data_IF_547540048946
#
_entry.id   IF_547540048946
#
_cell.length_a   1.000
_cell.length_b   1.000
_cell.length_c   1.000
_cell.angle_alpha   90.00
_cell.angle_beta   90.00
_cell.angle_gamma   90.00
#
_symmetry.space_group_name_H-M   'P 1'
#
loop_
_entity.id
_entity.type
_entity.pdbx_description
1 polymer ?
#
# COMPACT_ATOMS: atom_id res chain seq x y z
N UNK A 1 -17.66 -71.47 33.11
CA UNK A 1 -16.04 -71.87 32.17
C UNK A 1 -16.55 -70.87 31.19
N UNK A 2 -16.30 -69.53 30.10
CA UNK A 2 -16.06 -69.45 29.05
C UNK A 2 -17.06 -68.84 28.57
N UNK A 3 -17.76 -67.15 28.35
CA UNK A 3 -17.97 -66.54 27.33
C UNK A 3 -16.99 -66.30 26.16
N UNK A 4 -18.57 -66.00 24.95
CA UNK A 4 -18.21 -65.00 24.41
C UNK A 4 -16.84 -65.11 23.20
N UNK A 5 -17.85 -65.18 21.69
CA UNK A 5 -17.36 -64.59 20.59
C UNK A 5 -17.27 -63.31 20.08
N UNK A 6 -16.40 -62.91 19.07
CA UNK A 6 -16.53 -61.84 17.97
C UNK A 6 -15.95 -60.40 18.54
N UNK A 7 -14.86 -60.12 18.17
CA UNK A 7 -14.28 -58.59 17.71
C UNK A 7 -13.49 -58.53 16.45
N UNK A 8 -14.10 -57.66 15.61
CA UNK A 8 -13.25 -57.12 14.38
C UNK A 8 -12.39 -55.90 14.50
N UNK A 9 -11.31 -55.62 14.08
CA UNK A 9 -10.62 -54.47 14.65
C UNK A 9 -9.33 -54.49 13.44
N UNK A 10 -9.97 -53.39 12.74
CA UNK A 10 -9.13 -52.44 11.78
C UNK A 10 -6.87 -52.99 11.35
N UNK A 11 -6.93 -53.18 10.27
CA UNK A 11 -5.50 -52.76 9.63
C UNK A 11 -5.38 -51.12 9.86
N UNK A 12 -4.01 -51.31 10.24
CA UNK A 12 -3.19 -50.09 10.61
C UNK A 12 -2.83 -49.58 9.33
N UNK A 13 -2.44 -48.92 8.71
CA UNK A 13 -2.05 -48.25 7.66
C UNK A 13 -0.59 -47.44 8.50
N UNK A 14 0.59 -47.60 7.59
CA UNK A 14 1.83 -46.72 8.07
C UNK A 14 1.78 -45.31 8.03
N UNK A 15 1.97 -44.46 9.13
CA UNK A 15 1.68 -43.32 8.91
C UNK A 15 3.06 -42.73 8.18
N UNK A 16 3.18 -41.91 7.22
CA UNK A 16 4.05 -41.10 6.44
C UNK A 16 5.55 -40.43 7.23
N UNK A 17 6.53 -41.39 7.54
CA UNK A 17 7.46 -40.50 8.64
C UNK A 17 7.97 -39.31 7.67
N UNK A 18 8.19 -38.35 7.82
CA UNK A 18 8.64 -37.02 7.08
C UNK A 18 10.32 -36.76 7.33
N UNK A 19 11.28 -37.84 6.47
CA UNK A 19 12.27 -37.77 6.62
C UNK A 19 12.67 -36.35 6.14
N UNK A 20 13.20 -35.08 6.89
CA UNK A 20 13.63 -33.61 6.44
C UNK A 20 15.42 -33.93 6.64
N UNK A 21 15.82 -34.08 5.80
CA UNK A 21 17.22 -33.97 5.58
C UNK A 21 17.21 -32.40 5.56
N UNK A 22 18.03 -31.88 6.36
CA UNK A 22 18.35 -30.38 6.68
C UNK A 22 19.55 -30.57 5.58
N UNK A 23 20.03 -29.54 5.31
CA UNK A 23 21.37 -29.47 4.62
C UNK A 23 21.96 -28.46 5.86
N UNK A 24 23.83 -28.85 5.84
CA UNK A 24 24.52 -28.34 7.10
C UNK A 24 24.79 -26.78 6.91
N UNK A 25 24.06 -26.28 5.68
CA UNK A 25 24.07 -24.39 6.03
C UNK A 25 22.93 -23.99 5.43
N UNK A 26 22.10 -23.65 6.45
CA UNK A 26 20.97 -22.73 6.14
C UNK A 26 20.58 -21.35 6.50
N UNK A 27 21.88 -20.19 5.95
CA UNK A 27 22.18 -19.66 6.47
C UNK A 27 21.86 -18.09 5.41
N UNK A 28 20.93 -18.24 4.79
CA UNK A 28 21.01 -16.93 3.35
C UNK A 28 19.29 -17.12 3.04
N UNK A 29 18.29 -17.33 3.80
CA UNK A 29 16.96 -17.29 3.54
C UNK A 29 16.66 -16.62 4.78
N UNK A 30 16.88 -17.22 6.12
CA UNK A 30 15.98 -17.17 7.14
C UNK A 30 16.45 -16.10 8.26
N UNK A 31 17.32 -14.90 7.94
CA UNK A 31 17.46 -14.49 8.16
C UNK A 31 16.62 -13.07 8.03
N UNK A 32 16.26 -13.26 7.13
CA UNK A 32 15.07 -11.81 6.42
C UNK A 32 13.43 -12.45 6.63
N UNK A 33 13.45 -13.36 7.19
CA UNK A 33 11.98 -13.47 7.75
C UNK A 33 11.78 -13.47 9.37
N UNK A 34 12.61 -13.39 10.04
CA UNK A 34 12.17 -12.75 11.70
C UNK A 34 11.75 -11.55 11.78
N UNK A 35 12.54 -10.59 11.04
CA UNK A 35 12.15 -8.98 11.25
C UNK A 35 10.60 -8.34 10.43
N UNK A 36 10.28 -9.68 10.00
CA UNK A 36 8.76 -9.26 9.02
C UNK A 36 8.09 -10.47 10.33
N UNK A 37 7.82 -11.01 10.80
CA UNK A 37 7.03 -11.61 11.64
C UNK A 37 6.86 -11.21 13.23
N UNK A 38 7.64 -10.45 13.30
CA UNK A 38 7.60 -9.87 14.75
C UNK A 38 7.16 -8.28 14.70
N UNK A 39 6.54 -7.96 14.67
CA UNK A 39 5.76 -6.68 14.28
C UNK A 39 3.82 -7.06 15.14
N UNK A 40 3.75 -8.40 15.84
CA UNK A 40 2.19 -8.21 16.45
C UNK A 40 1.61 -8.31 16.00
N UNK A 41 1.09 -8.83 14.21
CA UNK A 41 -0.12 -9.25 13.87
C UNK A 41 -0.45 -10.30 13.28
N UNK A 42 -0.79 -11.28 14.07
CA UNK A 42 -0.99 -12.48 13.37
C UNK A 42 -1.91 -12.67 11.84
N UNK A 43 -0.77 -13.02 11.23
CA UNK A 43 -0.92 -13.77 9.84
C UNK A 43 -0.24 -15.10 9.03
N UNK A 44 -0.78 -16.02 9.65
CA UNK A 44 -0.40 -17.41 9.47
C UNK A 44 -1.25 -17.38 8.06
N UNK A 45 -0.63 -17.96 7.03
CA UNK A 45 -0.88 -19.07 5.47
C UNK A 45 0.45 -19.21 4.87
N UNK A 46 0.62 -20.47 4.36
CA UNK A 46 2.41 -21.42 3.84
C UNK A 46 2.22 -20.87 2.22
N UNK A 47 3.06 -21.07 1.74
CA UNK A 47 4.02 -21.43 1.07
C UNK A 47 3.47 -20.49 -0.48
N UNK A 48 3.19 -19.41 -0.86
CA UNK A 48 3.35 -18.42 -2.02
C UNK A 48 3.00 -17.18 -1.56
N UNK A 49 2.75 -16.85 -0.48
CA UNK A 49 2.47 -15.09 -0.55
C UNK A 49 3.44 -13.94 -0.72
N UNK A 50 4.94 -14.56 -0.28
CA UNK A 50 6.05 -13.90 -0.63
C UNK A 50 6.40 -13.42 -1.99
N UNK A 51 6.36 -13.96 -2.74
CA UNK A 51 6.28 -14.29 -4.86
C UNK A 51 4.93 -13.55 -5.07
N UNK A 52 3.52 -13.56 -4.42
CA UNK A 52 2.67 -12.97 -4.82
C UNK A 52 2.66 -11.35 -4.06
N UNK A 53 3.33 -11.13 -3.25
CA UNK A 53 3.60 -9.92 -2.62
C UNK A 53 4.82 -9.35 -3.30
N UNK A 54 5.88 -10.13 -4.33
CA UNK A 54 6.77 -9.53 -4.99
C UNK A 54 6.42 -9.36 -6.23
N UNK A 55 5.30 -10.06 -6.62
CA UNK A 55 4.87 -9.95 -8.19
C UNK A 55 3.93 -8.45 -8.28
N UNK A 56 3.40 -8.31 -7.18
CA UNK A 56 2.84 -7.39 -6.94
C UNK A 56 3.11 -5.84 -6.86
N UNK A 57 4.39 -6.08 -6.30
CA UNK A 57 5.25 -4.91 -6.15
C UNK A 57 6.28 -4.58 -7.67
N UNK A 58 6.01 -5.19 -8.66
CA UNK A 58 6.68 -4.85 -10.25
C UNK A 58 7.78 -5.35 -9.84
N UNK A 59 8.16 -6.59 -9.39
CA UNK A 59 9.81 -7.21 -8.71
C UNK A 59 10.51 -6.51 -8.28
N UNK A 60 10.18 -5.40 -7.47
CA UNK A 60 10.80 -4.79 -6.56
C UNK A 60 10.76 -5.47 -5.17
N UNK A 61 11.62 -5.43 -4.65
CA UNK A 61 11.84 -6.13 -2.86
C UNK A 61 11.24 -5.50 -2.10
N UNK A 62 10.09 -6.57 -1.24
CA UNK A 62 9.30 -5.89 -0.18
C UNK A 62 10.53 -4.80 0.21
N UNK A 63 11.31 -5.50 1.35
CA UNK A 63 12.28 -4.37 1.98
C UNK A 63 12.89 -2.96 1.52
N UNK A 64 13.73 -3.05 0.32
CA UNK A 64 13.52 -1.52 -0.67
C UNK A 64 12.39 -0.80 -0.50
N UNK A 65 11.00 -1.51 -0.87
CA UNK A 65 9.98 -0.47 -0.74
C UNK A 65 9.36 0.22 0.61
N UNK A 66 9.80 -0.88 1.32
CA UNK A 66 9.56 -0.48 2.84
C UNK A 66 10.57 0.92 3.05
N UNK A 67 11.51 0.83 2.80
CA UNK A 67 12.72 1.38 2.99
C UNK A 67 12.63 2.44 2.38
N UNK A 68 12.21 2.42 1.24
CA UNK A 68 11.91 4.14 0.45
C UNK A 68 11.17 4.61 0.88
N UNK A 69 9.79 4.33 1.29
CA UNK A 69 8.58 4.48 1.92
C UNK A 69 8.82 5.55 3.04
N UNK A 70 9.13 4.52 3.94
CA UNK A 70 10.34 5.26 5.49
C UNK A 70 11.22 6.71 4.84
N UNK A 71 12.07 6.66 4.01
CA UNK A 71 12.50 7.65 3.93
C UNK A 71 12.04 9.02 3.35
N UNK A 72 10.73 8.37 2.62
CA UNK A 72 10.32 9.73 1.71
C UNK A 72 9.58 10.16 2.83
N UNK A 73 8.98 9.37 3.60
CA UNK A 73 7.90 9.84 5.07
C UNK A 73 8.84 10.37 5.94
N UNK A 74 10.32 10.25 5.98
CA UNK A 74 11.25 10.75 7.38
C UNK A 74 11.50 12.00 7.04
N UNK A 75 11.96 12.22 5.50
CA UNK A 75 12.77 13.08 4.82
C UNK A 75 11.72 14.47 4.83
N UNK A 76 10.15 14.30 4.58
CA UNK A 76 9.13 15.10 4.62
C UNK A 76 9.14 16.62 4.12
N UNK A 77 9.87 16.06 2.65
CA UNK A 77 10.34 17.18 1.85
C UNK A 77 8.71 17.70 1.05
N UNK A 78 8.60 19.01 1.13
CA UNK A 78 7.52 19.95 0.02
C UNK A 78 7.99 20.14 -1.21
N UNK A 79 8.03 19.16 -2.50
CA UNK A 79 8.52 18.91 -3.68
C UNK A 79 7.48 19.73 -4.60
N UNK A 80 6.35 18.80 -4.46
CA UNK A 80 5.39 19.94 -4.81
C UNK A 80 4.27 20.50 -4.40
N UNK A 81 4.08 21.97 -5.27
CA UNK A 81 3.41 22.77 -4.28
C UNK A 81 2.12 23.59 -4.76
N UNK A 82 2.00 23.16 -5.78
CA UNK A 82 0.54 23.28 -6.49
C UNK A 82 -0.41 22.74 -6.58
N UNK A 83 -0.35 21.05 -6.04
CA UNK A 83 -1.35 20.42 -5.75
C UNK A 83 -1.84 20.01 -4.80
N UNK A 84 -2.96 20.15 -4.38
CA UNK A 84 -3.77 19.85 -3.12
C UNK A 84 -4.82 20.42 -2.93
N UNK A 85 -5.86 19.87 -2.04
CA UNK A 85 -7.71 21.13 -1.81
C UNK A 85 -7.51 21.24 -0.26
N UNK A 86 -8.40 22.87 0.05
CA UNK A 86 -8.61 22.84 1.01
C UNK A 86 -10.15 23.03 0.84
N UNK A 87 -10.68 22.28 1.98
CA UNK A 87 -12.13 22.65 2.14
C UNK A 87 -12.70 21.94 3.65
N UNK A 88 -13.92 22.73 4.34
CA UNK A 88 -13.95 22.29 5.52
C UNK A 88 -13.45 21.85 6.58
N UNK A 89 -12.47 22.96 6.20
CA UNK A 89 -10.96 22.91 7.51
C UNK A 89 -10.10 22.31 7.86
N UNK A 90 -10.19 20.97 6.53
CA UNK A 90 -9.36 20.05 6.33
C UNK A 90 -8.64 20.18 4.49
N UNK A 91 -6.89 20.21 4.77
CA UNK A 91 -6.60 20.19 3.90
C UNK A 91 -5.72 18.94 3.07
N UNK A 92 -5.62 18.84 2.25
CA UNK A 92 -5.12 17.49 1.58
C UNK A 92 -4.04 17.95 0.37
N UNK A 93 -2.90 17.29 1.18
CA UNK A 93 -2.00 17.87 -0.02
C UNK A 93 -1.16 16.69 -0.65
N UNK A 94 -0.60 17.24 -2.03
CA UNK A 94 0.66 15.96 -2.04
C UNK A 94 1.98 16.80 -2.04
N UNK A 95 2.30 16.26 -1.07
CA UNK A 95 3.84 16.84 -0.88
C UNK A 95 5.14 16.60 -1.96
N UNK A 96 4.97 15.13 -2.53
CA UNK A 96 6.19 14.75 -3.50
C UNK A 96 5.70 13.56 -4.19
N UNK A 97 6.17 13.55 -5.00
CA UNK A 97 6.05 12.33 -6.24
C UNK A 97 7.59 11.72 -6.60
N UNK A 98 7.64 10.82 -6.14
CA UNK A 98 8.77 10.22 -5.99
C UNK A 98 8.69 8.78 -7.34
N UNK A 99 9.48 8.31 -8.31
CA UNK A 99 9.81 7.02 -9.03
C UNK A 99 10.99 6.15 -8.57
N UNK A 100 10.81 4.97 -8.62
CA UNK A 100 11.78 3.92 -8.47
C UNK A 100 11.20 2.54 -9.14
N UNK A 101 11.95 2.14 -9.91
CA UNK A 101 11.64 1.12 -10.87
C UNK A 101 10.32 1.29 -11.24
N UNK A 102 9.52 0.18 -11.13
CA UNK A 102 8.15 0.41 -11.89
C UNK A 102 7.21 0.72 -10.95
N UNK A 103 7.71 1.60 -9.78
CA UNK A 103 6.28 2.21 -8.50
C UNK A 103 6.96 3.56 -9.01
N UNK A 104 5.40 3.88 -8.45
CA UNK A 104 5.24 5.72 -8.04
C UNK A 104 5.19 5.78 -6.26
N UNK A 105 6.05 6.61 -6.14
CA UNK A 105 5.47 7.15 -4.53
C UNK A 105 4.89 8.59 -4.47
N UNK A 106 3.44 8.17 -3.99
CA UNK A 106 2.86 9.35 -3.43
C UNK A 106 3.04 9.78 -2.07
N UNK A 107 3.91 11.07 -1.46
CA UNK A 107 3.89 11.53 -0.21
C UNK A 107 2.53 12.60 -0.32
N UNK A 108 1.46 11.79 0.93
CA UNK A 108 0.35 12.97 0.95
C UNK A 108 0.51 13.72 2.24
N UNK A 109 -0.41 14.43 2.60
CA UNK A 109 -0.24 15.43 4.08
C UNK A 109 -1.71 15.57 4.01
N UNK A 110 -2.25 15.22 5.27
CA UNK A 110 -3.95 15.83 5.49
C UNK A 110 -4.11 16.56 6.76
N UNK A 111 -3.55 17.60 6.58
CA UNK A 111 -3.97 18.97 7.91
C UNK A 111 -5.49 19.16 8.65
N UNK A 112 -5.76 18.96 9.61
CA UNK A 112 -6.97 19.18 10.25
C UNK A 112 -6.88 20.61 10.95
N UNK A 113 -7.58 21.72 10.82
CA UNK A 113 -7.58 23.20 11.13
C UNK A 113 -8.46 23.09 12.16
N UNK A 114 -9.62 22.05 12.08
CA UNK A 114 -11.00 22.27 12.79
C UNK A 114 -10.22 21.32 14.54
N UNK A 115 -11.34 21.71 14.99
CA UNK A 115 -11.22 21.02 16.60
C UNK A 115 -12.16 19.78 16.33
N UNK A 116 -12.59 19.08 15.05
CA UNK A 116 -13.33 17.78 15.12
C UNK A 116 -12.46 16.82 14.49
N UNK A 117 -12.35 15.68 15.14
CA UNK A 117 -11.22 14.83 14.34
C UNK A 117 -11.83 14.42 12.97
N UNK A 118 -11.16 14.14 12.08
CA UNK A 118 -11.21 13.85 10.41
C UNK A 118 -11.00 12.54 10.48
N UNK A 119 -11.86 11.67 10.30
CA UNK A 119 -11.75 10.06 10.66
C UNK A 119 -11.97 9.86 8.87
N UNK A 120 -10.55 8.78 8.52
CA UNK A 120 -10.49 8.48 7.26
C UNK A 120 -11.42 6.82 7.00
N UNK A 121 -12.08 7.41 5.95
CA UNK A 121 -12.35 5.86 5.64
C UNK A 121 -11.63 5.18 4.11
N UNK A 122 -11.47 5.57 3.31
CA UNK A 122 -10.26 4.94 2.38
C UNK A 122 -10.11 6.30 1.54
N UNK A 123 -8.68 6.16 0.56
CA UNK A 123 -8.66 6.54 -0.45
C UNK A 123 -8.35 6.04 -1.57
N UNK A 124 -8.94 6.85 -2.85
CA UNK A 124 -9.21 6.65 -3.94
C UNK A 124 -7.85 7.26 -5.07
N UNK A 125 -7.69 6.20 -6.32
CA UNK A 125 -6.49 6.92 -7.15
C UNK A 125 -7.66 6.59 -8.60
N UNK A 126 -7.67 6.99 -9.21
CA UNK A 126 -8.78 7.12 -10.39
C UNK A 126 -8.01 7.96 -11.91
N UNK A 127 -7.68 7.03 -12.80
CA UNK A 127 -8.07 8.22 -14.15
C UNK A 127 -9.26 8.63 -14.82
N UNK A 128 -9.34 9.91 -14.93
CA UNK A 128 -10.36 10.29 -15.58
C UNK A 128 -10.95 11.35 -16.70
N UNK A 129 -11.51 11.33 -17.37
CA UNK A 129 -11.58 12.62 -18.45
C UNK A 129 -11.27 13.96 -18.09
N UNK A 130 -10.62 14.64 -18.62
CA UNK A 130 -10.35 16.42 -18.35
C UNK A 130 -11.24 16.50 -19.11
N UNK A 131 -12.88 16.54 -17.98
CA UNK A 131 -14.21 17.44 -18.76
C UNK A 131 -14.39 17.62 -20.38
N UNK A 132 -14.80 16.41 -21.07
CA UNK A 132 -15.68 16.38 -22.20
C UNK A 132 -17.04 17.58 -22.31
N UNK A 133 -17.35 18.31 -22.49
CA UNK A 133 -18.93 18.87 -22.50
C UNK A 133 -19.89 18.52 -23.40
N UNK A 134 -19.39 16.59 -23.94
CA UNK A 134 -20.14 15.77 -24.16
C UNK A 134 -21.17 15.00 -23.53
N UNK A 135 -22.37 14.25 -23.63
CA UNK A 135 -23.39 13.59 -22.73
C UNK A 135 -22.49 12.33 -23.59
N UNK A 136 -21.54 11.99 -23.00
CA UNK A 136 -21.08 10.24 -23.59
C UNK A 136 -20.78 9.89 -21.63
N UNK A 137 -21.02 8.62 -21.81
CA UNK A 137 -20.35 8.03 -20.52
C UNK A 137 -18.87 7.75 -20.12
N UNK A 138 -18.45 8.53 -19.16
CA UNK A 138 -17.41 8.67 -18.19
C UNK A 138 -16.88 7.47 -17.94
N UNK A 139 -15.66 7.34 -18.55
CA UNK A 139 -14.97 6.20 -18.09
C UNK A 139 -13.72 6.49 -17.17
N UNK A 140 -13.94 5.62 -15.81
CA UNK A 140 -13.06 5.69 -14.77
C UNK A 140 -11.78 4.39 -14.44
N UNK A 141 -10.74 4.91 -14.78
CA UNK A 141 -10.28 3.24 -14.51
C UNK A 141 -9.37 3.68 -13.32
N UNK A 142 -9.84 2.65 -12.10
CA UNK A 142 -9.26 2.79 -10.51
C UNK A 142 -8.09 2.23 -10.81
N UNK A 143 -7.32 2.79 -9.78
CA UNK A 143 -5.64 2.21 -9.42
C UNK A 143 -5.41 1.99 -7.96
N UNK A 144 -4.95 1.20 -8.07
CA UNK A 144 -4.88 0.13 -6.56
C UNK A 144 -3.89 0.57 -5.86
N UNK A 145 -3.99 1.17 -4.85
CA UNK A 145 -2.05 1.19 -4.11
C UNK A 145 -2.04 0.03 -3.72
N UNK A 146 -0.53 -0.44 -4.42
CA UNK A 146 0.05 -1.63 -3.63
C UNK A 146 0.53 -1.96 -1.95
N UNK A 147 0.84 -0.99 -1.67
CA UNK A 147 1.29 -0.15 -0.18
C UNK A 147 1.08 0.85 0.12
N UNK A 148 1.17 1.45 1.47
CA UNK A 148 0.64 2.40 2.08
C UNK A 148 1.83 2.56 3.24
N UNK A 149 2.52 3.30 4.30
CA UNK A 149 3.03 3.16 4.90
C UNK A 149 2.56 4.86 5.65
N UNK A 150 2.21 4.85 6.85
CA UNK A 150 1.42 5.06 7.84
C UNK A 150 0.24 5.54 7.33
N UNK A 151 -0.97 4.67 6.79
CA UNK A 151 -1.89 4.90 6.49
C UNK A 151 -2.83 5.27 7.20
N UNK A 152 -3.34 6.58 7.62
CA UNK A 152 -3.82 7.31 8.07
C UNK A 152 -5.53 6.92 8.17
N UNK A 153 -5.88 6.67 9.48
CA UNK A 153 -7.19 6.51 9.81
C UNK A 153 -7.73 7.28 10.48
N UNK A 154 -7.05 8.44 10.97
CA UNK A 154 -7.71 9.17 11.99
C UNK A 154 -6.77 10.86 11.91
N UNK A 155 -7.16 11.79 11.63
CA UNK A 155 -6.69 13.17 11.94
C UNK A 155 -7.01 13.73 13.05
N UNK A 156 -6.48 14.06 14.39
CA UNK A 156 -6.88 14.76 15.45
C UNK A 156 -6.90 16.41 15.05
N UNK A 157 -8.75 16.86 15.58
CA UNK A 157 -8.28 18.39 15.48
C UNK A 157 -6.96 18.92 15.69
N UNK A 158 -6.39 20.11 15.14
CA UNK A 158 -5.59 20.66 14.68
C UNK A 158 -4.10 19.63 14.67
N UNK A 159 -3.85 18.60 13.78
CA UNK A 159 -3.50 18.15 13.70
C UNK A 159 -2.63 17.66 12.48
N UNK A 160 -1.87 17.10 12.06
CA UNK A 160 -1.99 16.92 10.51
C UNK A 160 -0.76 15.72 10.28
N UNK A 161 -1.47 14.80 9.96
CA UNK A 161 -0.75 13.45 9.14
C UNK A 161 -0.26 13.33 8.04
N UNK A 162 0.18 11.99 7.83
CA UNK A 162 1.48 11.91 6.13
C UNK A 162 0.67 10.53 5.87
N UNK A 163 0.73 10.29 4.46
CA UNK A 163 0.62 8.77 4.00
C UNK A 163 1.68 8.81 2.99
N UNK A 164 2.55 7.99 2.52
CA UNK A 164 3.26 7.52 1.53
C UNK A 164 2.79 6.62 0.53
N UNK A 165 2.20 6.22 -0.17
CA UNK A 165 1.39 5.52 -1.00
C UNK A 165 2.55 4.87 -2.26
N UNK A 166 2.26 3.45 -2.21
CA UNK A 166 2.98 2.91 -3.96
C UNK A 166 1.94 2.41 -4.38
N UNK A 167 1.73 2.95 -5.22
CA UNK A 167 1.50 2.20 -6.95
C UNK A 167 2.40 2.15 -7.95
N UNK A 168 1.63 1.02 -8.39
CA UNK A 168 2.23 0.69 -9.63
C UNK A 168 2.23 1.64 -10.61
N UNK A 169 3.45 1.76 -11.66
CA UNK A 169 3.53 2.56 -12.73
C UNK A 169 2.76 2.73 -13.33
N UNK A 170 1.17 3.31 -14.06
CA UNK A 170 0.59 3.99 -15.23
C UNK A 170 0.53 4.73 -15.53
N UNK A 171 -0.16 5.22 -17.00
CA UNK A 171 0.21 6.28 -17.78
C UNK A 171 -0.88 7.13 -17.44
N UNK A 172 -1.08 7.87 -17.90
CA UNK A 172 -2.75 9.39 -17.90
C UNK A 172 -2.11 9.58 -19.66
N UNK A 173 -3.14 8.98 -20.17
CA UNK A 173 -3.40 9.13 -21.99
C UNK A 173 -3.85 10.93 -21.52
N UNK A 174 -3.64 11.13 -22.62
CA UNK A 174 -3.95 12.27 -23.15
C UNK A 174 -4.92 12.68 -23.36
N UNK A 175 -5.62 14.21 -22.78
CA UNK A 175 -7.30 14.56 -22.71
C UNK A 175 -7.78 13.56 -21.09
N UNK A 176 -6.78 13.18 -20.22
CA UNK A 176 -7.32 12.48 -19.13
C UNK A 176 -6.11 13.19 -18.14
N UNK A 177 -6.76 12.64 -16.46
CA UNK A 177 -6.29 13.26 -15.31
C UNK A 177 -6.26 12.10 -14.14
N UNK A 178 -5.04 12.19 -13.01
CA UNK A 178 -5.62 11.32 -11.97
C UNK A 178 -6.13 12.32 -11.47
N UNK A 179 -7.30 11.46 -10.42
CA UNK A 179 -7.70 12.24 -9.57
C UNK A 179 -7.67 11.39 -8.31
N UNK A 180 -7.48 12.01 -6.85
CA UNK A 180 -7.27 11.14 -5.74
C UNK A 180 -8.05 12.06 -4.78
N UNK A 181 -8.59 11.07 -4.38
CA UNK A 181 -10.21 11.44 -3.34
C UNK A 181 -9.69 10.39 -2.48
N UNK A 182 -9.83 11.40 -0.98
CA UNK A 182 -10.00 10.70 0.42
C UNK A 182 -11.66 11.25 0.98
N UNK A 183 -12.12 10.21 1.37
CA UNK A 183 -13.71 10.09 1.81
C UNK A 183 -13.51 10.11 3.68
N UNK A 184 -14.18 10.78 3.73
CA UNK A 184 -14.20 10.21 5.50
C UNK A 184 -15.43 9.79 5.38
N UNK A 185 -14.93 8.82 7.06
CA UNK A 185 -16.41 7.70 7.53
C UNK A 185 -17.61 8.81 7.92
N UNK A 186 -18.74 8.48 7.61
CA UNK A 186 -19.56 8.88 8.25
C UNK A 186 -20.26 10.59 7.55
N UNK A 187 -19.10 10.80 6.69
CA UNK A 187 -18.91 12.13 7.05
C UNK A 187 -19.44 13.28 5.46
N UNK A 188 -19.21 14.12 5.62
CA UNK A 188 -19.11 15.03 3.91
C UNK A 188 -18.18 15.65 3.89
N UNK A 189 -16.70 15.91 4.65
CA UNK A 189 -15.66 16.34 4.57
C UNK A 189 -14.88 15.45 3.31
N UNK A 190 -15.21 15.17 2.31
CA UNK A 190 -14.11 14.63 1.65
C UNK A 190 -13.56 15.89 0.74
N UNK A 191 -12.05 15.37 0.73
CA UNK A 191 -10.71 15.83 -0.17
C UNK A 191 -10.84 15.31 -1.75
N UNK A 192 -10.44 16.17 -2.23
CA UNK A 192 -9.90 15.51 -3.52
C UNK A 192 -8.99 16.81 -4.28
N UNK A 193 -7.81 15.94 -4.93
CA UNK A 193 -6.79 16.70 -5.84
C UNK A 193 -6.52 16.06 -7.22
N UNK A 194 -6.32 16.71 -7.98
CA UNK A 194 -6.03 15.95 -9.58
C UNK A 194 -4.38 16.19 -9.69
N UNK A 195 -3.96 15.51 -10.15
CA UNK A 195 -2.52 14.89 -11.02
C UNK A 195 -2.71 14.99 -12.49
N UNK A 196 -1.79 16.07 -12.98
CA UNK A 196 -1.63 15.84 -14.24
C UNK A 196 -0.68 15.04 -15.26
N UNK A 197 0.01 14.26 -15.79
CA UNK A 197 0.42 13.52 -16.51
C UNK A 197 2.03 14.55 -16.28
N UNK A 198 1.95 15.52 -16.82
CA UNK A 198 3.41 16.77 -16.17
C UNK A 198 3.73 16.95 -15.13
N UNK A 199 3.12 16.44 -14.35
CA UNK A 199 3.46 16.29 -12.45
C UNK A 199 4.05 15.08 -12.29
N UNK A 200 3.73 13.86 -13.19
CA UNK A 200 4.07 12.49 -12.91
C UNK A 200 5.37 12.46 -13.57
N UNK A 201 5.64 13.03 -14.97
CA UNK A 201 7.01 13.04 -15.50
C UNK A 201 7.83 13.82 -14.80
N UNK A 202 7.41 15.09 -13.70
CA UNK A 202 8.52 15.44 -13.21
C UNK A 202 8.97 14.79 -12.26
N UNK A 203 8.16 13.75 -11.30
CA UNK A 203 8.37 12.86 -10.54
C UNK A 203 10.24 12.16 -9.83
N UNK A 204 10.70 12.78 -9.29
CA UNK A 204 11.87 12.47 -8.34
C UNK A 204 12.31 11.11 -8.47
N UNK A 205 13.41 11.05 -9.09
CA UNK A 205 13.92 9.53 -8.69
C UNK A 205 14.58 9.27 -7.42
N UNK A 206 13.91 8.50 -6.38
CA UNK A 206 14.53 7.99 -5.54
C UNK A 206 15.66 6.85 -5.63
N UNK A 207 17.44 7.20 -5.50
CA UNK A 207 18.61 6.56 -5.95
C UNK A 207 18.22 5.80 -4.25
N UNK A 208 18.57 3.95 -4.51
CA UNK A 208 19.40 3.59 -3.20
C UNK A 208 19.88 3.96 -2.70
N UNK A 209 20.89 4.38 -2.93
CA UNK A 209 22.21 4.87 -2.29
C UNK A 209 22.18 5.74 -1.25
N UNK A 210 20.53 6.66 -1.22
CA UNK A 210 20.41 7.57 -0.24
C UNK A 210 19.28 7.61 0.73
N UNK A 211 18.58 5.67 0.73
CA UNK A 211 18.01 5.16 1.30
C UNK A 211 18.55 4.84 2.74
N UNK A 212 19.74 4.44 2.67
CA UNK A 212 20.62 3.97 3.98
C UNK A 212 20.77 4.91 4.90
#
# INVERSE_FOLDING_TARGET
RLWETYHRKVVRRPSPSLHVKYADEPLLLNVEMCDFIHDGESVNRPNNAMEIYLQELAGESPRLVRLIMKSVYGQDKRKVKHIGSKRFGVQYLLKGLYAHGELLYFHTEVKNATHVPFDVDFVTFKIVDKKIVKRTAMQEQVIYPLRAFNYVTRVDGKKNERTVFALPKFTIPDGKKLVVEMYEKQGGRHQSFEVENEDLVRAETVNELKVR
#
